data_IF_592081331010
#
_entry.id   IF_592081331010
#
_cell.length_a   1.000
_cell.length_b   1.000
_cell.length_c   1.000
_cell.angle_alpha   90.00
_cell.angle_beta   90.00
_cell.angle_gamma   90.00
#
_symmetry.space_group_name_H-M   'P 1'
#
loop_
_entity.id
_entity.type
_entity.pdbx_description
1 polymer ?
#
# COMPACT_ATOMS: atom_id res chain seq x y z
N UNK A 1 19.56 17.49 -8.90
CA UNK A 1 18.97 16.59 -7.80
C UNK A 1 20.10 15.93 -6.82
N UNK A 2 20.24 15.24 -5.34
CA UNK A 2 20.30 14.39 -5.23
C UNK A 2 20.20 13.02 -5.45
N UNK A 3 21.44 12.34 -6.22
CA UNK A 3 20.85 10.79 -6.63
C UNK A 3 21.51 9.89 -5.42
N UNK A 4 19.94 9.13 -5.81
CA UNK A 4 19.48 7.94 -5.11
C UNK A 4 20.39 7.11 -4.99
N UNK A 5 20.62 6.61 -3.58
CA UNK A 5 21.54 5.12 -3.37
C UNK A 5 20.84 4.07 -2.69
N UNK A 6 21.72 2.99 -3.16
CA UNK A 6 21.33 1.63 -1.89
C UNK A 6 21.59 2.20 -0.70
N UNK A 7 20.22 2.06 0.50
CA UNK A 7 20.92 2.15 1.91
C UNK A 7 20.30 3.60 1.78
N UNK A 8 19.61 4.49 1.19
CA UNK A 8 18.71 5.30 1.12
C UNK A 8 17.79 5.51 2.44
N UNK A 9 17.48 6.05 2.93
CA UNK A 9 16.05 6.33 3.22
C UNK A 9 15.20 7.48 2.60
N UNK A 10 14.17 6.67 2.31
CA UNK A 10 13.26 7.46 1.37
C UNK A 10 11.84 7.39 1.61
N UNK A 11 10.95 8.86 1.62
CA UNK A 11 9.81 8.82 1.96
C UNK A 11 8.94 9.27 -0.03
N UNK A 12 8.18 8.34 -0.05
CA UNK A 12 7.70 7.67 -1.48
C UNK A 12 6.46 8.40 -1.31
N UNK A 13 6.19 8.78 -2.42
CA UNK A 13 4.34 9.70 -2.20
C UNK A 13 3.65 9.09 -2.84
N UNK A 14 2.58 7.92 -2.99
CA UNK A 14 1.77 7.39 -3.82
C UNK A 14 0.24 8.18 -3.11
N UNK A 15 -0.19 8.78 -4.78
CA UNK A 15 -1.31 9.84 -4.57
C UNK A 15 -1.60 10.63 -3.06
N UNK A 16 -2.44 10.21 -2.38
CA UNK A 16 -2.26 11.63 -0.81
C UNK A 16 -1.56 11.23 -0.23
N UNK A 17 -1.05 10.03 -0.03
CA UNK A 17 -0.05 9.07 0.99
C UNK A 17 1.08 9.29 1.12
N UNK A 18 1.97 8.45 1.96
CA UNK A 18 3.27 8.17 1.32
C UNK A 18 4.04 6.99 2.36
N UNK A 19 4.85 6.61 1.73
CA UNK A 19 5.91 5.21 2.63
C UNK A 19 7.10 5.98 3.06
N UNK A 20 7.25 4.69 3.74
CA UNK A 20 9.06 5.30 3.91
C UNK A 20 9.80 3.63 4.47
N UNK A 21 11.17 3.93 3.61
CA UNK A 21 11.73 2.98 3.72
C UNK A 21 13.15 2.96 2.91
N UNK A 22 13.73 1.57 3.04
CA UNK A 22 15.22 1.84 3.20
C UNK A 22 15.29 1.33 1.57
N UNK A 23 15.97 2.14 0.11
CA UNK A 23 16.73 1.43 -0.77
C UNK A 23 17.48 0.37 -0.80
N UNK A 24 16.57 -1.11 -1.10
CA UNK A 24 17.93 -2.10 -1.65
C UNK A 24 18.29 -2.08 -2.57
N UNK A 25 17.95 -1.78 -3.61
CA UNK A 25 18.77 -1.78 -5.03
C UNK A 25 18.30 -0.59 -6.10
N UNK A 26 18.81 -0.99 -6.78
CA UNK A 26 18.60 0.24 -8.11
C UNK A 26 18.84 -0.28 -9.22
N UNK A 27 17.70 -0.43 -10.25
CA UNK A 27 17.75 -1.02 -11.48
C UNK A 27 17.70 0.52 -12.72
N UNK A 28 17.55 -0.02 -14.15
CA UNK A 28 17.99 1.24 -15.18
C UNK A 28 16.16 1.46 -15.07
N UNK A 29 15.11 0.71 -15.10
CA UNK A 29 13.92 1.74 -14.90
C UNK A 29 13.84 2.28 -13.24
N UNK A 30 13.68 1.40 -12.84
CA UNK A 30 13.08 1.73 -11.23
C UNK A 30 14.38 1.19 -9.89
N UNK A 31 14.00 1.76 -8.90
CA UNK A 31 14.45 1.10 -8.00
C UNK A 31 13.39 0.48 -6.67
N UNK A 32 14.18 -0.49 -5.89
CA UNK A 32 13.61 -1.19 -4.77
C UNK A 32 13.72 -1.17 -3.47
N UNK A 33 12.64 -0.75 -2.93
CA UNK A 33 12.84 -0.64 -1.50
C UNK A 33 12.05 -1.35 -0.20
N UNK A 34 12.33 -1.57 0.77
CA UNK A 34 11.92 -2.14 1.88
C UNK A 34 11.50 -1.24 2.75
N UNK A 35 9.82 -1.47 2.97
CA UNK A 35 9.18 -0.13 3.91
C UNK A 35 9.01 -0.53 5.38
N UNK A 36 9.32 0.30 5.85
CA UNK A 36 9.01 0.32 7.23
C UNK A 36 7.63 -0.57 7.97
N UNK A 37 7.10 -0.76 7.00
CA UNK A 37 6.07 -1.92 7.03
C UNK A 37 6.31 -3.47 7.09
N UNK A 38 7.44 -3.29 6.81
CA UNK A 38 8.27 -5.12 5.60
C UNK A 38 7.53 -4.97 5.05
N UNK A 39 6.75 -4.37 4.04
CA UNK A 39 6.57 -5.19 2.48
C UNK A 39 8.27 -4.82 1.09
N UNK A 40 8.35 -5.20 0.66
CA UNK A 40 9.38 -5.08 -0.56
C UNK A 40 8.36 -4.40 -1.70
N UNK A 41 8.66 -3.03 -2.62
CA UNK A 41 8.19 -2.83 -3.42
C UNK A 41 9.21 -2.19 -4.73
N UNK A 42 8.76 -2.30 -6.17
CA UNK A 42 9.63 -1.98 -7.04
C UNK A 42 8.83 0.16 -7.67
N UNK A 43 9.62 0.83 -7.37
CA UNK A 43 9.21 1.93 -8.19
C UNK A 43 9.49 2.83 -8.86
N UNK A 44 8.98 2.99 -9.89
CA UNK A 44 9.77 3.66 -10.96
C UNK A 44 10.42 5.22 -10.80
N UNK A 45 11.42 5.39 -11.08
CA UNK A 45 12.25 7.20 -10.84
C UNK A 45 11.54 8.28 -11.16
N UNK A 46 10.29 8.02 -11.85
CA UNK A 46 9.45 9.08 -11.84
C UNK A 46 8.44 9.16 -11.12
N UNK A 47 8.29 8.54 -9.86
CA UNK A 47 7.45 8.50 -8.84
C UNK A 47 8.20 10.04 -8.04
N UNK A 48 7.21 10.47 -7.02
CA UNK A 48 7.78 11.44 -6.25
C UNK A 48 8.36 10.95 -5.21
N UNK A 49 9.70 10.97 -4.71
CA UNK A 49 10.62 10.59 -3.76
C UNK A 49 11.33 11.57 -2.98
N UNK A 50 11.18 11.77 -1.42
CA UNK A 50 12.67 12.72 -1.12
C UNK A 50 13.20 11.83 -0.20
N UNK A 51 14.48 12.48 0.18
CA UNK A 51 15.57 11.32 0.92
C UNK A 51 14.82 11.88 2.63
N UNK A 52 15.14 11.09 3.22
CA UNK A 52 14.70 11.48 4.67
C UNK A 52 15.85 11.09 5.67
N UNK A 53 16.42 11.95 6.73
CA UNK A 53 17.24 10.98 8.01
C UNK A 53 17.11 10.09 8.68
N UNK A 54 17.90 9.63 8.51
CA UNK A 54 17.61 8.11 9.13
C UNK A 54 17.28 7.89 10.52
N UNK A 55 17.63 8.71 11.20
CA UNK A 55 17.19 9.37 12.79
C UNK A 55 15.90 10.35 12.99
N UNK A 56 15.15 10.15 11.56
CA UNK A 56 13.79 11.22 11.80
C UNK A 56 12.56 10.16 12.41
N UNK A 57 12.34 10.07 13.61
CA UNK A 57 11.12 9.52 14.02
C UNK A 57 9.66 10.28 13.17
N UNK A 58 8.76 9.61 12.25
CA UNK A 58 7.84 9.93 11.71
C UNK A 58 6.46 10.08 12.61
N UNK A 59 5.74 11.06 13.11
CA UNK A 59 4.19 10.87 13.47
C UNK A 59 3.37 10.18 13.03
N UNK A 60 2.73 8.73 13.14
CA UNK A 60 1.64 7.88 12.64
C UNK A 60 0.69 7.95 13.25
N UNK A 61 -0.56 7.95 12.31
CA UNK A 61 -2.01 8.05 13.07
C UNK A 61 -2.52 6.84 13.58
N UNK A 62 -3.05 6.46 14.92
CA UNK A 62 -3.32 5.37 15.37
C UNK A 62 -4.31 4.62 14.95
N UNK A 63 -3.87 4.12 14.30
CA UNK A 63 -4.46 2.43 13.54
C UNK A 63 -4.40 0.88 14.35
N UNK A 64 -5.08 -0.13 13.75
CA UNK A 64 -5.35 -1.15 14.69
C UNK A 64 -4.06 -1.64 14.60
N UNK A 65 -3.78 -3.23 15.71
CA UNK A 65 -2.37 -3.45 16.02
C UNK A 65 -1.78 -4.23 14.77
N UNK A 66 -3.00 -4.76 14.05
CA UNK A 66 -2.51 -6.19 13.14
C UNK A 66 -2.19 -5.09 11.63
N UNK A 67 -2.29 -4.46 11.54
CA UNK A 67 -1.58 -3.17 10.34
C UNK A 67 -0.46 -2.68 10.82
N UNK A 68 0.40 -2.41 9.58
CA UNK A 68 1.99 -2.35 9.84
C UNK A 68 1.72 -0.39 10.49
N UNK A 69 3.25 -0.14 10.50
CA UNK A 69 3.11 1.06 11.10
C UNK A 69 2.88 2.80 10.36
N UNK A 70 2.97 2.06 8.98
CA UNK A 70 2.87 2.96 7.85
C UNK A 70 1.37 3.55 7.26
N UNK A 71 1.26 4.42 6.72
CA UNK A 71 0.06 4.95 6.25
C UNK A 71 -1.04 3.89 5.07
N UNK A 72 0.08 3.48 5.01
CA UNK A 72 0.01 2.60 2.94
C UNK A 72 0.05 0.97 3.11
N UNK A 73 -1.19 0.56 2.78
CA UNK A 73 -1.48 -1.45 2.99
C UNK A 73 -1.75 -1.67 2.00
N UNK A 74 -1.54 -2.95 2.21
CA UNK A 74 -1.54 -3.52 0.42
C UNK A 74 -2.54 -3.53 -0.43
N UNK A 75 -3.27 -2.96 -0.28
CA UNK A 75 -4.99 -2.61 -0.74
C UNK A 75 -4.23 -1.04 -1.65
N UNK A 76 -3.60 -0.40 -0.88
CA UNK A 76 -3.10 1.20 -1.76
C UNK A 76 -2.00 0.31 -2.49
N UNK A 77 -1.29 -0.57 -2.18
CA UNK A 77 -0.14 -1.12 -3.51
C UNK A 77 -1.13 -1.19 -4.58
N UNK A 78 -2.15 -2.13 -4.69
CA UNK A 78 -2.51 -2.62 -5.47
C UNK A 78 -3.59 -1.68 -6.13
N UNK A 79 -4.43 -0.49 -5.83
CA UNK A 79 -5.29 1.04 -6.27
C UNK A 79 -4.05 1.09 -6.80
N UNK A 80 -2.55 1.48 -6.73
CA UNK A 80 -1.48 2.54 -7.54
C UNK A 80 -0.55 1.61 -8.54
N UNK A 81 -0.89 0.10 -8.54
CA UNK A 81 0.23 -0.59 -9.38
C UNK A 81 -0.62 -1.33 -10.40
N UNK A 82 -1.49 -2.06 -10.00
CA UNK A 82 -2.46 -2.68 -11.14
C UNK A 82 -2.86 -2.21 -11.77
N UNK A 83 -3.04 -2.97 -12.79
CA UNK A 83 -3.99 -2.44 -14.21
C UNK A 83 -5.17 -2.32 -13.75
N UNK A 84 -7.01 -1.98 -14.49
CA UNK A 84 -8.08 -1.88 -13.99
C UNK A 84 -8.44 -3.70 -13.87
N UNK A 85 -8.13 -4.27 -14.71
CA UNK A 85 -8.24 -5.63 -14.52
C UNK A 85 -7.63 -6.51 -13.56
N UNK A 86 -6.45 -6.43 -13.06
CA UNK A 86 -5.82 -6.89 -12.13
C UNK A 86 -6.63 -6.50 -10.61
N UNK A 87 -6.74 -5.01 -10.77
CA UNK A 87 -7.26 -4.57 -9.61
C UNK A 87 -8.76 -5.22 -9.20
N UNK A 88 -9.62 -5.17 -10.03
CA UNK A 88 -10.68 -5.94 -10.51
C UNK A 88 -10.96 -7.72 -9.91
N UNK A 89 -9.72 -8.02 -10.17
CA UNK A 89 -9.63 -10.05 -10.26
C UNK A 89 -8.98 -9.75 -8.54
N UNK A 90 -8.13 -8.81 -8.14
CA UNK A 90 -7.60 -8.47 -6.56
C UNK A 90 -9.17 -8.45 -5.57
N UNK A 91 -9.86 -7.50 -5.85
CA UNK A 91 -11.06 -7.59 -4.94
C UNK A 91 -11.87 -8.05 -4.80
N UNK A 92 -12.38 -8.77 -6.27
CA UNK A 92 -13.58 -9.58 -6.65
C UNK A 92 -12.91 -11.28 -5.35
N UNK A 93 -11.78 -11.37 -5.30
CA UNK A 93 -10.90 -12.21 -4.93
C UNK A 93 -10.81 -12.19 -3.40
N UNK A 94 -10.59 -11.19 -3.07
CA UNK A 94 -10.64 -10.58 -1.24
C UNK A 94 -12.09 -10.93 -0.91
N UNK A 95 -13.10 -10.47 -1.38
CA UNK A 95 -14.76 -10.30 -0.90
C UNK A 95 -15.03 -11.34 -1.02
N UNK A 96 -14.61 -12.13 -2.26
CA UNK A 96 -15.24 -13.92 -1.97
C UNK A 96 -14.45 -14.66 -0.70
N UNK A 97 -13.25 -14.38 -0.93
CA UNK A 97 -12.54 -15.01 0.40
C UNK A 97 -13.29 -15.24 2.00
N UNK A 98 -13.36 -13.39 2.15
CA UNK A 98 -14.02 -13.33 3.42
C UNK A 98 -15.49 -13.67 3.46
N UNK A 99 -16.64 -13.56 2.53
CA UNK A 99 -17.06 -14.18 2.39
C UNK A 99 -17.76 -15.55 2.84
N UNK A 100 -16.79 -16.47 2.15
CA UNK A 100 -16.61 -17.96 2.28
C UNK A 100 -16.37 -18.00 3.81
N UNK A 101 -15.42 -17.45 4.24
CA UNK A 101 -15.03 -17.73 5.75
C UNK A 101 -15.96 -17.03 6.94
N UNK A 102 -17.15 -16.61 6.24
CA UNK A 102 -18.07 -16.09 7.20
C UNK A 102 -18.84 -16.96 8.19
N UNK A 103 -18.45 -17.67 9.39
CA UNK A 103 -19.38 -18.48 10.18
C UNK A 103 -18.34 -19.89 10.36
N UNK A 104 -17.02 -19.93 9.62
CA UNK A 104 -16.14 -21.14 9.32
C UNK A 104 -14.97 -20.88 10.04
N UNK A 105 -14.19 -19.45 10.35
CA UNK A 105 -13.06 -19.24 10.48
C UNK A 105 -12.53 -18.76 11.28
N UNK A 106 -13.18 -16.97 11.50
CA UNK A 106 -12.63 -16.07 12.42
C UNK A 106 -13.86 -15.45 13.14
N UNK A 107 -13.96 -14.99 13.75
CA UNK A 107 -15.08 -14.12 14.25
C UNK A 107 -15.57 -13.37 13.22
N UNK A 108 -17.20 -13.64 12.91
CA UNK A 108 -18.27 -13.24 12.05
C UNK A 108 -18.35 -11.91 12.09
N UNK A 109 -18.25 -10.88 13.14
CA UNK A 109 -17.98 -9.42 12.65
C UNK A 109 -17.05 -9.07 12.28
N UNK A 110 -15.30 -9.92 12.43
CA UNK A 110 -14.31 -9.19 12.34
C UNK A 110 -14.32 -9.60 10.47
N UNK A 111 -14.99 -10.69 10.31
CA UNK A 111 -14.78 -11.14 8.94
C UNK A 111 -15.70 -10.20 8.25
N UNK A 112 -17.06 -9.64 8.54
CA UNK A 112 -18.27 -8.83 8.02
C UNK A 112 -17.08 -7.73 7.73
N UNK A 113 -16.10 -6.96 9.05
CA UNK A 113 -15.62 -5.83 9.04
C UNK A 113 -14.60 -5.84 7.97
N UNK A 114 -13.93 -6.96 7.31
CA UNK A 114 -13.10 -6.93 6.10
C UNK A 114 -13.91 -6.80 4.94
N UNK A 115 -15.06 -7.38 4.87
CA UNK A 115 -15.82 -7.66 3.57
C UNK A 115 -15.99 -5.72 3.45
N UNK A 116 -16.43 -5.16 4.25
CA UNK A 116 -17.19 -4.16 4.32
C UNK A 116 -15.93 -2.84 4.02
N UNK A 117 -14.50 -3.16 4.38
CA UNK A 117 -13.49 -2.26 4.10
C UNK A 117 -13.35 -2.50 2.59
N UNK A 118 -12.94 -3.73 2.24
CA UNK A 118 -12.93 -4.08 0.72
C UNK A 118 -13.85 -3.36 -0.26
N UNK A 119 -15.26 -3.43 -0.18
CA UNK A 119 -15.87 -2.78 -0.80
C UNK A 119 -15.89 -1.67 -1.25
N UNK A 120 -15.65 -0.55 0.57
CA UNK A 120 -15.86 0.90 0.26
C UNK A 120 -14.60 1.40 -0.39
N UNK A 121 -13.71 0.45 -0.72
CA UNK A 121 -12.18 0.87 -0.70
C UNK A 121 -12.50 0.93 -2.14
N UNK A 122 -12.67 -0.09 -2.89
CA UNK A 122 -12.73 -0.84 -4.11
C UNK A 122 -13.85 0.13 -4.93
N UNK A 123 -15.00 0.40 -4.38
CA UNK A 123 -16.25 1.80 -4.77
C UNK A 123 -15.67 3.03 -4.89
N UNK A 124 -14.43 3.98 -3.90
CA UNK A 124 -13.96 4.52 -3.82
C UNK A 124 -12.81 4.80 -5.12
N UNK A 125 -11.97 3.51 -5.13
CA UNK A 125 -11.41 3.72 -6.58
C UNK A 125 -11.97 4.09 -7.50
N UNK A 126 -13.04 2.89 -7.75
CA UNK A 126 -13.99 2.97 -8.84
C UNK A 126 -14.61 4.80 -8.98
N UNK A 127 -15.19 5.29 -7.98
CA UNK A 127 -15.71 6.36 -7.89
C UNK A 127 -14.62 7.52 -8.26
N UNK A 128 -13.74 7.64 -7.93
CA UNK A 128 -12.20 8.31 -8.42
C UNK A 128 -11.62 8.57 -9.56
N UNK A 129 -11.62 7.10 -10.36
CA UNK A 129 -11.51 6.64 -11.80
C UNK A 129 -12.31 7.27 -12.57
N UNK A 130 -13.89 7.80 -12.28
CA UNK A 130 -14.27 8.45 -13.40
C UNK A 130 -14.37 10.51 -13.16
N UNK A 131 -13.57 11.03 -12.07
CA UNK A 131 -13.62 11.89 -12.51
C UNK A 131 -11.86 12.12 -13.18
N UNK A 132 -11.08 11.53 -13.79
CA UNK A 132 -10.08 11.54 -14.51
C UNK A 132 -10.55 11.33 -16.30
#
# INVERSE_FOLDING_TARGET
MEKLKIGNRVKITVGKGFLLGEVLNLYVDKFFVRTDEGITAYFPYEIKWEKIPSNKKVEYNKRPKHYGEGEFDLIDVWCATYTPEELRGAFKSQLSKYSYRLGYKDDEIDELDKIIDYATRYKKHLEGAKDE
#
